data_IF_114014817393
#
_entry.id   IF_114014817393
#
_cell.length_a   1.000
_cell.length_b   1.000
_cell.length_c   1.000
_cell.angle_alpha   90.00
_cell.angle_beta   90.00
_cell.angle_gamma   90.00
#
_symmetry.space_group_name_H-M   'P 1'
#
loop_
_entity.id
_entity.type
_entity.pdbx_description
1 polymer ?
#
# COMPACT_ATOMS: atom_id res chain seq x y z
N UNK A 1 47.12 6.40 12.94
CA UNK A 1 46.50 5.26 12.92
C UNK A 1 44.90 5.88 12.92
N UNK A 2 44.42 5.39 11.00
CA UNK A 2 43.02 6.01 11.18
C UNK A 2 42.09 4.86 12.29
N UNK A 3 40.89 4.77 12.85
CA UNK A 3 40.28 4.11 13.63
C UNK A 3 39.51 3.20 12.49
N UNK A 4 39.76 1.49 12.43
CA UNK A 4 39.15 0.70 11.85
C UNK A 4 38.14 -0.07 12.48
N UNK A 5 37.21 -0.56 11.55
CA UNK A 5 36.05 -1.40 11.87
C UNK A 5 36.35 -2.31 12.34
N UNK A 6 35.99 -3.96 13.43
CA UNK A 6 35.63 -5.05 13.50
C UNK A 6 36.46 -5.65 12.08
N UNK A 7 36.12 -5.69 10.85
CA UNK A 7 36.00 -5.95 9.42
C UNK A 7 37.24 -5.64 9.14
N UNK A 8 38.13 -5.04 9.87
CA UNK A 8 39.94 -4.41 9.32
C UNK A 8 39.51 -3.08 8.05
N UNK A 9 38.32 -2.74 7.80
CA UNK A 9 37.66 -1.54 7.17
C UNK A 9 38.07 -0.19 7.70
N UNK A 10 38.31 0.61 7.14
CA UNK A 10 38.51 1.61 7.69
C UNK A 10 37.33 2.83 7.19
N UNK A 11 36.76 3.57 8.90
CA UNK A 11 35.34 4.26 8.78
C UNK A 11 35.83 5.43 8.47
N UNK A 12 36.71 6.23 8.04
CA UNK A 12 36.78 7.19 7.12
C UNK A 12 37.62 6.81 5.86
N UNK A 13 36.94 5.79 5.21
CA UNK A 13 37.25 5.73 3.85
C UNK A 13 36.26 6.00 3.11
N UNK A 14 36.42 6.85 2.04
CA UNK A 14 35.05 7.52 0.83
C UNK A 14 34.95 5.91 -0.02
N UNK A 15 35.67 5.59 -0.41
CA UNK A 15 35.27 4.33 -0.77
C UNK A 15 34.54 3.00 -0.36
N UNK A 16 34.39 2.56 0.88
CA UNK A 16 34.06 1.74 1.88
C UNK A 16 32.45 2.13 2.06
N UNK A 17 32.33 3.60 1.80
CA UNK A 17 31.05 3.72 2.73
C UNK A 17 29.75 3.85 1.45
N UNK A 18 30.49 3.67 0.45
CA UNK A 18 29.20 3.40 -0.42
C UNK A 18 29.55 2.90 -1.85
N UNK A 19 29.72 1.35 -1.16
CA UNK A 19 29.98 0.32 -2.42
C UNK A 19 29.06 0.40 -3.20
N UNK A 20 27.58 0.16 -2.40
CA UNK A 20 26.27 0.21 -3.52
C UNK A 20 26.18 1.61 -4.30
N UNK A 21 26.20 2.46 -4.13
CA UNK A 21 26.61 3.69 -5.23
C UNK A 21 27.38 3.23 -6.29
N UNK A 22 28.97 2.75 -6.28
CA UNK A 22 29.43 2.80 -7.11
C UNK A 22 29.16 1.23 -8.02
N UNK A 23 28.42 0.23 -7.20
CA UNK A 23 27.77 -0.67 -8.41
C UNK A 23 26.65 -0.64 -9.09
N UNK A 24 26.14 0.65 -8.47
CA UNK A 24 24.87 1.14 -9.36
C UNK A 24 25.28 2.06 -10.67
N UNK A 25 26.49 2.99 -10.02
CA UNK A 25 26.58 3.45 -11.45
C UNK A 25 27.63 2.29 -12.66
N UNK A 26 28.08 1.22 -11.64
CA UNK A 26 29.04 0.77 -12.99
C UNK A 26 28.26 -0.14 -13.81
N UNK A 27 27.05 -0.89 -13.23
CA UNK A 27 25.47 -1.33 -13.85
C UNK A 27 25.05 -0.25 -14.50
N UNK A 28 24.60 0.77 -13.98
CA UNK A 28 23.17 1.55 -14.74
C UNK A 28 24.31 2.87 -15.66
N UNK A 29 25.61 3.27 -15.55
CA UNK A 29 26.18 4.47 -16.33
C UNK A 29 27.35 4.22 -16.61
N UNK A 30 28.09 2.99 -16.89
CA UNK A 30 28.99 2.40 -17.89
C UNK A 30 30.05 2.25 -17.38
N UNK A 31 30.45 3.53 -16.23
CA UNK A 31 31.79 3.77 -15.81
C UNK A 31 32.28 5.24 -16.19
N UNK A 32 30.80 5.74 -16.38
CA UNK A 32 31.30 7.22 -17.00
C UNK A 32 30.27 7.82 -15.79
N UNK A 33 31.75 9.04 -15.06
CA UNK A 33 31.52 9.65 -14.12
C UNK A 33 31.43 11.41 -14.21
N UNK A 34 30.98 11.02 -15.75
CA UNK A 34 30.46 12.60 -15.78
C UNK A 34 29.36 13.71 -15.19
N UNK A 35 29.65 14.85 -14.51
CA UNK A 35 28.67 15.33 -13.51
C UNK A 35 26.95 14.76 -14.69
N UNK A 36 27.40 15.11 -15.71
CA UNK A 36 25.63 15.30 -16.41
C UNK A 36 25.44 13.93 -16.75
N UNK A 37 26.19 12.87 -16.99
CA UNK A 37 25.82 11.44 -17.16
C UNK A 37 24.97 11.12 -15.64
N UNK A 38 26.08 11.12 -14.48
CA UNK A 38 25.23 10.76 -13.13
C UNK A 38 23.75 11.47 -13.23
N UNK A 39 23.70 13.08 -13.37
CA UNK A 39 22.28 13.07 -12.69
C UNK A 39 21.22 12.52 -14.05
N UNK A 40 21.72 12.23 -14.65
CA UNK A 40 20.54 11.58 -16.12
C UNK A 40 20.55 10.12 -15.31
N UNK A 41 21.41 9.29 -15.32
CA UNK A 41 21.41 7.98 -14.76
C UNK A 41 20.75 7.84 -13.35
N UNK A 42 21.07 8.85 -12.30
CA UNK A 42 20.18 8.58 -11.26
C UNK A 42 18.82 8.76 -11.42
N UNK A 43 18.44 9.98 -12.30
CA UNK A 43 17.36 10.86 -12.30
C UNK A 43 15.97 9.61 -13.05
N UNK A 44 16.69 8.91 -14.01
CA UNK A 44 16.15 7.92 -14.93
C UNK A 44 15.36 6.85 -14.24
N UNK A 45 17.07 6.53 -12.93
CA UNK A 45 16.70 4.96 -11.95
C UNK A 45 15.10 5.47 -11.42
N UNK A 46 15.51 6.79 -10.55
CA UNK A 46 14.16 7.53 -9.42
C UNK A 46 12.62 6.99 -10.34
N UNK A 47 12.78 7.38 -11.52
CA UNK A 47 11.64 7.30 -12.28
C UNK A 47 11.15 5.83 -12.76
N UNK A 48 11.97 5.07 -12.82
CA UNK A 48 11.66 3.60 -12.58
C UNK A 48 11.16 2.82 -11.87
N UNK A 49 11.96 3.03 -10.61
CA UNK A 49 11.40 2.62 -9.40
C UNK A 49 10.17 3.12 -8.87
N UNK A 50 9.76 4.65 -9.14
CA UNK A 50 8.66 5.02 -8.96
C UNK A 50 7.53 4.94 -9.79
N UNK A 51 7.65 4.32 -11.04
CA UNK A 51 6.74 4.03 -11.65
C UNK A 51 6.21 2.17 -11.24
N UNK A 52 6.86 1.69 -11.33
CA UNK A 52 7.27 0.60 -10.95
C UNK A 52 6.04 0.18 -9.22
N UNK A 53 6.81 0.98 -8.57
CA UNK A 53 6.29 1.16 -7.09
C UNK A 53 4.84 1.38 -7.06
N UNK A 54 4.68 2.75 -8.20
CA UNK A 54 3.45 3.02 -8.27
C UNK A 54 2.48 2.25 -8.83
N UNK A 55 2.49 1.01 -10.05
CA UNK A 55 1.89 0.36 -10.65
C UNK A 55 1.86 -0.87 -9.43
N UNK A 56 2.66 -1.78 -8.77
CA UNK A 56 2.20 -2.41 -7.44
C UNK A 56 1.00 -1.70 -6.82
N UNK A 57 1.35 -0.32 -6.23
CA UNK A 57 0.82 0.06 -5.42
C UNK A 57 -0.87 0.31 -5.67
N UNK A 58 -1.14 0.54 -6.91
CA UNK A 58 -2.33 1.08 -7.62
C UNK A 58 -3.43 -0.80 -8.11
N UNK A 59 -1.82 -1.88 -8.37
CA UNK A 59 -2.88 -2.82 -8.25
C UNK A 59 -3.12 -3.69 -6.86
N UNK A 60 -2.36 -3.44 -6.13
CA UNK A 60 -2.81 -3.96 -4.79
C UNK A 60 -3.77 -3.22 -4.29
N UNK A 61 -4.37 -1.79 -4.16
CA UNK A 61 -5.25 -1.34 -3.71
C UNK A 61 -6.57 -1.47 -4.73
N UNK A 62 -6.76 -1.72 -6.01
CA UNK A 62 -7.77 -2.32 -6.78
C UNK A 62 -8.08 -3.67 -6.39
N UNK A 63 -7.31 -4.47 -5.94
CA UNK A 63 -7.47 -5.97 -5.27
C UNK A 63 -8.44 -5.76 -4.58
N UNK A 64 -7.67 -4.58 -3.42
CA UNK A 64 -8.09 -5.02 -1.84
C UNK A 64 -10.01 -4.44 -2.30
N UNK A 65 -10.28 -3.21 -2.70
CA UNK A 65 -11.40 -2.78 -2.81
C UNK A 65 -12.39 -3.71 -3.74
N UNK A 66 -11.79 -4.30 -4.57
CA UNK A 66 -12.73 -5.45 -5.60
C UNK A 66 -13.48 -6.60 -4.69
N UNK A 67 -12.21 -7.01 -3.70
CA UNK A 67 -12.43 -7.67 -2.22
C UNK A 67 -13.49 -7.35 -1.70
N UNK A 68 -13.23 -6.36 -0.85
CA UNK A 68 -13.83 -5.05 -0.37
C UNK A 68 -15.78 -5.20 -0.28
N UNK A 69 -15.94 -4.98 -1.76
CA UNK A 69 -17.13 -4.72 -2.34
C UNK A 69 -18.05 -6.04 -2.82
N UNK A 70 -17.11 -7.50 -3.24
CA UNK A 70 -17.56 -8.28 -2.80
C UNK A 70 -18.05 -9.04 -1.30
N UNK A 71 -17.29 -8.89 -0.65
CA UNK A 71 -17.58 -9.53 1.21
C UNK A 71 -18.87 -8.18 1.08
N UNK A 72 -19.11 -6.98 0.74
CA UNK A 72 -20.18 -6.04 1.25
C UNK A 72 -21.12 -6.69 0.24
N UNK A 73 -21.13 -6.69 -0.70
CA UNK A 73 -22.26 -7.20 -1.29
C UNK A 73 -23.20 -8.09 -0.35
N UNK A 74 -22.25 -9.15 -0.29
CA UNK A 74 -22.71 -10.53 0.37
C UNK A 74 -23.27 -10.15 1.95
N UNK A 75 -23.07 -9.50 2.53
CA UNK A 75 -23.08 -9.18 3.97
C UNK A 75 -24.39 -7.99 3.74
N UNK A 76 -24.38 -7.18 2.53
CA UNK A 76 -25.95 -6.27 2.55
C UNK A 76 -26.90 -7.81 2.03
N UNK A 77 -27.13 -8.58 1.67
CA UNK A 77 -28.21 -9.11 1.23
C UNK A 77 -28.14 -10.04 2.45
N UNK A 78 -27.51 -10.31 3.21
CA UNK A 78 -28.03 -11.56 4.15
C UNK A 78 -28.30 -10.64 5.11
N UNK A 79 -27.64 -9.01 5.60
CA UNK A 79 -28.49 -8.47 6.39
C UNK A 79 -29.68 -7.86 6.04
N UNK A 80 -29.75 -7.73 4.45
CA UNK A 80 -31.30 -7.50 4.70
C UNK A 80 -32.47 -8.21 4.81
N UNK A 81 -32.19 -9.49 4.11
CA UNK A 81 -32.73 -10.75 4.72
C UNK A 81 -33.14 -10.92 6.11
N UNK A 82 -32.60 -10.61 6.84
CA UNK A 82 -32.85 -10.37 8.44
C UNK A 82 -33.52 -9.72 8.73
N UNK A 83 -33.47 -8.25 8.53
CA UNK A 83 -34.31 -7.24 9.34
C UNK A 83 -35.60 -7.22 8.32
N UNK A 84 -35.82 -7.89 7.31
CA UNK A 84 -36.88 -8.37 7.03
C UNK A 84 -37.88 -9.19 7.22
N UNK A 85 -37.45 -9.68 8.24
CA UNK A 85 -37.78 -11.55 8.82
C UNK A 85 -38.08 -10.98 10.21
N UNK A 86 -37.95 -9.67 11.01
CA UNK A 86 -38.54 -9.01 12.07
C UNK A 86 -39.71 -8.87 12.39
N UNK A 87 -40.29 -9.42 13.62
CA UNK A 87 -41.80 -9.41 13.88
C UNK A 87 -42.59 -7.94 13.82
N UNK A 88 -43.84 -7.84 13.79
CA UNK A 88 -44.03 -5.96 14.10
C UNK A 88 -43.64 -5.47 15.10
N UNK A 89 -43.95 -6.20 16.17
CA UNK A 89 -43.95 -5.83 17.27
C UNK A 89 -42.35 -5.27 18.10
N UNK A 90 -41.10 -5.82 16.94
CA UNK A 90 -39.85 -5.61 17.12
C UNK A 90 -39.56 -4.09 15.85
N UNK A 91 -40.47 -3.80 15.26
CA UNK A 91 -40.68 -3.04 14.10
C UNK A 91 -41.04 -1.48 14.65
N UNK A 92 -41.98 -1.74 15.83
CA UNK A 92 -42.44 -0.47 16.35
C UNK A 92 -41.47 0.25 17.21
N UNK A 93 -40.67 -0.71 17.91
CA UNK A 93 -39.28 -0.01 18.75
C UNK A 93 -38.32 0.52 17.91
N UNK A 94 -38.13 -0.32 16.09
CA UNK A 94 -37.22 0.68 15.56
C UNK A 94 -37.45 0.32 14.31
N UNK A 95 -38.03 1.45 13.66
CA UNK A 95 -38.68 0.99 11.98
C UNK A 95 -37.88 0.53 10.93
N UNK A 96 -38.47 -0.43 10.80
CA UNK A 96 -37.65 -0.83 9.16
C UNK A 96 -36.45 -0.38 8.81
N UNK A 97 -37.55 0.90 8.02
CA UNK A 97 -36.21 1.97 7.39
C UNK A 97 -35.01 2.49 7.82
N UNK A 98 -35.03 2.62 9.23
CA UNK A 98 -34.24 3.36 10.19
C UNK A 98 -32.78 1.99 10.17
N UNK A 99 -33.41 0.89 10.14
CA UNK A 99 -32.68 -0.48 10.30
C UNK A 99 -32.14 -0.28 9.55
N UNK A 100 -32.63 -0.70 8.17
CA UNK A 100 -31.94 -0.53 7.07
C UNK A 100 -30.92 0.53 6.61
N UNK A 101 -31.47 1.87 7.57
CA UNK A 101 -30.29 2.53 6.72
C UNK A 101 -28.44 2.66 7.97
N UNK A 102 -29.06 2.17 8.79
CA UNK A 102 -27.83 2.20 9.68
C UNK A 102 -27.43 0.71 9.30
N UNK A 103 -27.84 -0.16 8.97
CA UNK A 103 -27.22 -1.68 8.59
C UNK A 103 -26.15 -1.64 7.41
N UNK A 104 -26.85 -0.48 6.36
CA UNK A 104 -26.19 0.42 5.38
C UNK A 104 -25.01 0.73 5.36
N UNK A 105 -24.90 1.90 6.45
CA UNK A 105 -23.81 2.82 6.35
C UNK A 105 -22.89 1.73 7.70
N UNK A 106 -23.18 0.62 7.93
CA UNK A 106 -22.65 0.20 9.01
C UNK A 106 -21.73 -0.89 8.04
N UNK A 107 -22.58 -1.33 7.44
CA UNK A 107 -21.42 -2.34 6.28
C UNK A 107 -20.56 -1.33 5.29
N UNK A 108 -21.02 -0.03 5.20
CA UNK A 108 -19.81 1.02 4.43
C UNK A 108 -18.66 0.99 5.25
N UNK A 109 -18.78 1.30 6.00
CA UNK A 109 -18.02 1.00 7.28
C UNK A 109 -17.19 0.18 7.10
N UNK A 110 -16.91 -1.38 7.40
CA UNK A 110 -16.28 -2.18 7.27
C UNK A 110 -15.75 -2.56 6.25
N UNK A 111 -16.65 -1.99 4.70
CA UNK A 111 -16.19 -2.25 3.49
C UNK A 111 -15.12 -1.17 3.82
N UNK A 112 -14.81 -0.07 3.98
CA UNK A 112 -13.81 1.36 4.26
C UNK A 112 -12.67 0.39 4.72
N UNK A 113 -12.62 -0.16 6.07
CA UNK A 113 -12.30 -0.61 7.12
C UNK A 113 -10.92 -1.43 6.30
N UNK A 114 -11.56 -2.50 5.66
CA UNK A 114 -11.26 -3.39 5.08
C UNK A 114 -10.48 -2.79 3.96
N UNK A 115 -10.64 -2.01 2.93
CA UNK A 115 -9.75 -1.12 2.39
C UNK A 115 -8.62 -0.27 2.97
N UNK A 116 -8.87 0.32 3.40
CA UNK A 116 -7.43 0.92 5.10
C UNK A 116 -7.02 -0.23 5.23
N UNK A 117 -7.54 -1.25 6.10
CA UNK A 117 -6.41 -1.98 6.74
C UNK A 117 -5.47 -2.64 5.45
N UNK A 118 -6.33 -3.28 4.19
CA UNK A 118 -4.80 -3.49 3.10
C UNK A 118 -4.10 -2.60 2.43
N UNK A 119 -4.69 -1.34 2.46
CA UNK A 119 -3.59 -0.24 2.30
C UNK A 119 -1.88 -0.02 3.03
N UNK A 120 -2.59 -0.49 4.38
CA UNK A 120 -1.57 -0.11 5.29
C UNK A 120 -0.57 -1.47 5.71
N UNK A 121 -0.65 -2.48 4.89
CA UNK A 121 -0.10 -3.81 4.26
C UNK A 121 0.84 -3.55 3.14
N UNK A 122 0.59 -2.64 2.45
CA UNK A 122 1.27 -2.14 1.23
C UNK A 122 2.42 -0.86 1.80
#
# INVERSE_FOLDING_TARGET
MKPKNITGMDINDPVTGSKMAFRLIEIFGGGDYSRMHMIIVFGALMLLITLIGGTFGVTCAATASTGAQGFGRDLRIDCYKRVMSLSIEQTDEFTTGSLVTRMTNDITQVMDFIEQFAGIAT
#
